data_IF_341764930784
#
_entry.id   IF_341764930784
#
_cell.length_a   1.000
_cell.length_b   1.000
_cell.length_c   1.000
_cell.angle_alpha   90.00
_cell.angle_beta   90.00
_cell.angle_gamma   90.00
#
_symmetry.space_group_name_H-M   'P 1'
#
loop_
_entity.id
_entity.type
_entity.pdbx_description
1 polymer ?
#
# COMPACT_ATOMS: atom_id res chain seq x y z
N UNK A 1 34.51 15.36 -42.47
CA UNK A 1 34.65 16.31 -42.64
C UNK A 1 33.12 16.57 -43.60
N UNK A 2 32.62 17.44 -43.38
CA UNK A 2 31.22 18.17 -44.04
C UNK A 2 29.58 17.52 -43.71
N UNK A 3 28.82 17.67 -43.10
CA UNK A 3 27.85 18.38 -44.16
C UNK A 3 27.02 18.15 -44.91
N UNK A 4 25.75 18.42 -44.89
CA UNK A 4 24.45 18.48 -44.95
C UNK A 4 23.42 18.40 -44.64
N UNK A 5 22.12 18.09 -44.25
CA UNK A 5 21.30 18.68 -44.24
C UNK A 5 19.93 19.34 -43.45
N UNK A 6 19.29 20.44 -43.70
CA UNK A 6 18.34 20.98 -42.71
C UNK A 6 17.04 20.77 -43.14
N UNK A 7 15.90 21.55 -42.13
CA UNK A 7 14.47 21.75 -42.35
C UNK A 7 13.69 20.95 -42.27
N UNK A 8 12.34 20.80 -41.89
CA UNK A 8 11.68 21.58 -41.58
C UNK A 8 11.08 21.75 -40.16
N UNK A 9 9.72 22.43 -39.21
CA UNK A 9 9.58 23.93 -39.30
C UNK A 9 9.04 24.32 -38.76
N UNK A 10 8.88 24.91 -37.92
CA UNK A 10 8.22 25.70 -36.86
C UNK A 10 6.74 26.80 -36.40
N UNK A 11 5.81 26.24 -36.56
CA UNK A 11 4.34 26.89 -36.10
C UNK A 11 4.28 26.77 -34.59
N UNK A 12 4.84 28.38 -33.95
CA UNK A 12 4.07 28.75 -32.66
C UNK A 12 2.71 28.94 -33.09
N UNK A 13 1.59 29.14 -32.27
CA UNK A 13 0.85 30.03 -31.70
C UNK A 13 0.47 30.74 -30.69
N UNK A 14 0.65 31.67 -30.85
CA UNK A 14 0.34 32.46 -29.44
C UNK A 14 -1.09 32.96 -29.11
N UNK A 15 -1.14 32.14 -28.01
CA UNK A 15 -2.39 32.46 -27.59
C UNK A 15 -2.59 33.92 -26.34
N UNK A 16 -3.26 35.15 -26.52
CA UNK A 16 -3.31 36.11 -25.66
C UNK A 16 -4.02 35.92 -24.32
N UNK A 17 -3.47 36.55 -23.26
CA UNK A 17 -3.77 36.27 -22.23
C UNK A 17 -4.73 37.41 -22.06
N UNK A 18 -6.11 37.69 -21.62
CA UNK A 18 -6.67 39.01 -21.12
C UNK A 18 -7.09 38.93 -19.78
N UNK A 19 -7.21 39.86 -18.84
CA UNK A 19 -6.78 40.18 -17.36
C UNK A 19 -8.40 40.68 -16.92
N UNK A 20 -8.74 41.14 -15.56
CA UNK A 20 -9.44 41.91 -15.02
C UNK A 20 -10.68 41.11 -14.71
N UNK A 21 -11.11 41.03 -13.34
CA UNK A 21 -11.83 41.05 -12.75
C UNK A 21 -12.32 41.14 -11.16
N UNK A 22 -12.96 42.24 -10.83
CA UNK A 22 -13.36 42.83 -9.88
C UNK A 22 -14.51 42.35 -8.50
N UNK A 23 -14.93 42.64 -7.82
CA UNK A 23 -14.50 42.82 -6.31
C UNK A 23 -15.39 42.34 -5.28
N UNK A 24 -14.95 41.63 -3.71
CA UNK A 24 -16.02 42.49 -2.69
C UNK A 24 -16.89 41.57 -2.58
N UNK A 25 -16.97 40.55 -1.43
CA UNK A 25 -17.99 40.88 0.13
C UNK A 25 -17.73 39.57 1.08
N UNK A 26 -17.32 40.56 2.23
CA UNK A 26 -18.12 40.32 2.89
C UNK A 26 -18.69 39.15 3.85
N UNK A 27 -17.56 38.63 4.83
CA UNK A 27 -17.88 38.43 6.26
C UNK A 27 -19.14 38.05 6.78
N UNK A 28 -19.33 37.03 7.64
CA UNK A 28 -19.86 36.82 8.58
C UNK A 28 -19.26 35.99 9.94
N UNK A 29 -19.06 36.90 11.08
CA UNK A 29 -18.47 35.76 12.27
C UNK A 29 -19.77 35.35 12.98
N UNK A 30 -20.29 34.54 13.73
CA UNK A 30 -20.86 34.15 14.45
C UNK A 30 -20.23 33.52 15.82
N UNK A 31 -20.06 33.68 16.66
CA UNK A 31 -19.27 33.51 18.05
C UNK A 31 -20.57 32.86 19.10
N UNK A 32 -20.39 31.27 19.49
CA UNK A 32 -21.16 30.67 20.47
C UNK A 32 -19.94 29.84 21.19
N UNK A 33 -20.02 30.85 22.72
CA UNK A 33 -19.21 30.23 23.45
C UNK A 33 -20.34 29.69 24.35
N UNK A 34 -20.28 28.47 25.02
CA UNK A 34 -20.18 27.55 26.21
C UNK A 34 -19.67 27.12 27.29
N UNK A 35 -19.42 27.52 28.14
CA UNK A 35 -18.38 26.73 28.96
C UNK A 35 -19.16 26.21 29.79
N UNK A 36 -18.51 24.52 29.78
CA UNK A 36 -18.80 23.54 30.10
C UNK A 36 -17.70 22.84 31.54
N UNK A 37 -17.11 23.80 32.43
CA UNK A 37 -15.72 23.05 33.17
C UNK A 37 -16.43 22.71 34.47
N UNK A 38 -16.58 20.92 34.46
CA UNK A 38 -16.75 19.78 35.64
C UNK A 38 -15.36 19.91 36.20
N UNK A 39 -15.17 20.22 37.50
CA UNK A 39 -14.38 19.61 38.64
C UNK A 39 -14.43 18.30 38.96
N UNK A 40 -13.36 17.09 38.71
CA UNK A 40 -13.64 16.29 39.63
C UNK A 40 -12.79 16.04 40.69
N UNK A 41 -13.01 15.99 41.95
CA UNK A 41 -12.21 16.41 42.95
C UNK A 41 -11.32 14.75 43.30
N UNK A 42 -10.19 15.04 43.34
CA UNK A 42 -9.62 13.48 43.65
C UNK A 42 -10.08 13.43 45.15
N UNK A 43 -9.74 12.20 45.55
CA UNK A 43 -9.89 11.97 47.34
C UNK A 43 -8.51 11.07 47.04
N UNK A 44 -7.63 11.46 48.05
CA UNK A 44 -6.74 10.55 48.70
C UNK A 44 -7.02 10.12 50.17
N UNK A 45 -7.11 8.86 50.31
CA UNK A 45 -6.82 7.66 51.52
C UNK A 45 -5.48 7.76 51.98
N UNK A 46 -5.59 8.21 52.78
CA UNK A 46 -4.56 7.93 53.99
C UNK A 46 -3.84 6.88 54.54
N UNK A 47 -2.70 6.39 54.62
CA UNK A 47 -2.04 5.32 54.96
C UNK A 47 -1.89 5.46 56.96
N UNK A 48 -2.52 4.20 57.46
CA UNK A 48 -3.09 4.31 58.63
C UNK A 48 -1.40 3.31 59.22
N UNK A 49 -0.62 3.75 59.87
CA UNK A 49 0.36 2.89 60.18
C UNK A 49 -0.02 2.12 61.10
N UNK A 50 0.10 0.83 61.32
CA UNK A 50 0.38 -0.27 62.53
C UNK A 50 1.25 -1.07 62.52
N UNK A 51 2.35 -1.25 63.85
CA UNK A 51 3.31 -2.19 64.33
C UNK A 51 3.01 -3.53 63.99
N UNK A 52 3.70 -3.73 63.33
CA UNK A 52 3.41 -5.93 63.23
C UNK A 52 4.45 -5.97 64.69
N UNK A 53 3.85 -6.90 65.42
CA UNK A 53 4.61 -8.00 66.30
C UNK A 53 4.63 -9.33 65.53
N UNK A 54 5.63 -9.74 65.21
CA UNK A 54 6.11 -10.84 65.06
C UNK A 54 5.83 -11.76 65.76
N UNK A 55 4.74 -12.99 64.77
CA UNK A 55 4.67 -14.43 64.85
C UNK A 55 4.99 -15.36 64.51
N UNK A 56 5.78 -16.55 64.96
CA UNK A 56 6.35 -17.23 64.10
C UNK A 56 5.43 -18.23 63.44
N UNK A 57 5.32 -17.89 62.33
CA UNK A 57 4.04 -19.18 61.22
C UNK A 57 4.91 -20.28 61.19
N UNK A 58 4.42 -20.82 61.62
CA UNK A 58 4.68 -22.72 61.53
C UNK A 58 4.91 -23.30 59.56
N UNK A 59 6.07 -23.51 59.42
CA UNK A 59 5.99 -23.85 58.08
C UNK A 59 5.56 -24.98 57.91
N UNK A 60 4.28 -24.95 57.01
CA UNK A 60 3.33 -24.97 56.07
C UNK A 60 3.91 -25.24 55.02
N UNK A 61 4.23 -26.36 54.11
CA UNK A 61 5.01 -26.31 52.69
C UNK A 61 3.77 -25.94 51.89
N UNK A 62 3.71 -24.65 51.25
CA UNK A 62 2.34 -24.51 50.51
C UNK A 62 3.20 -25.07 49.02
N UNK A 63 2.28 -26.15 48.64
CA UNK A 63 2.89 -26.32 47.27
C UNK A 63 2.51 -25.20 46.31
N UNK A 64 2.89 -24.48 45.56
CA UNK A 64 2.79 -23.04 44.61
C UNK A 64 2.49 -24.22 43.46
N UNK A 65 1.18 -24.18 42.76
CA UNK A 65 0.62 -24.69 42.20
C UNK A 65 1.21 -23.79 40.83
N UNK A 66 2.20 -24.19 39.73
CA UNK A 66 2.94 -23.38 39.06
C UNK A 66 1.71 -22.72 38.11
N UNK A 67 1.45 -21.34 38.02
CA UNK A 67 0.75 -21.03 37.16
C UNK A 67 1.22 -21.01 35.92
N UNK A 68 0.18 -21.88 35.15
CA UNK A 68 0.74 -22.24 33.86
C UNK A 68 0.30 -21.16 33.26
N UNK A 69 1.78 -20.88 32.13
CA UNK A 69 2.28 -19.93 31.50
C UNK A 69 1.08 -19.49 30.31
N UNK A 70 0.29 -18.60 30.78
CA UNK A 70 -1.04 -18.40 29.63
C UNK A 70 -0.35 -18.51 28.58
N UNK A 71 -1.46 -19.26 28.36
CA UNK A 71 -1.00 -20.45 27.06
C UNK A 71 -1.73 -19.32 25.56
N UNK A 72 -0.89 -18.85 25.36
CA UNK A 72 -0.77 -18.05 24.22
C UNK A 72 -1.91 -18.32 22.77
N UNK A 73 -2.69 -17.64 23.13
CA UNK A 73 -4.18 -17.65 22.37
C UNK A 73 -4.27 -17.76 21.05
N UNK A 74 -3.43 -18.91 20.09
CA UNK A 74 -3.36 -18.43 18.92
C UNK A 74 -4.25 -18.22 18.17
N UNK A 75 -3.97 -17.23 17.49
CA UNK A 75 -4.82 -16.66 16.77
C UNK A 75 -5.38 -17.44 15.38
N UNK A 76 -6.54 -17.99 14.86
CA UNK A 76 -6.96 -18.89 14.18
C UNK A 76 -7.01 -17.98 12.62
N UNK A 77 -6.29 -16.84 12.67
CA UNK A 77 -6.76 -15.90 11.44
C UNK A 77 -5.58 -14.33 11.64
N UNK A 78 -5.28 -13.83 10.29
CA UNK A 78 -4.69 -12.91 10.75
C UNK A 78 -5.63 -11.71 9.56
N UNK A 79 -5.39 -10.73 9.67
CA UNK A 79 -5.91 -9.65 8.98
C UNK A 79 -5.02 -8.55 8.43
N UNK A 80 -5.21 -9.00 6.89
CA UNK A 80 -3.97 -7.39 6.09
C UNK A 80 -4.91 -6.59 5.54
N UNK A 81 -4.31 -5.55 5.75
CA UNK A 81 -5.08 -4.16 5.04
C UNK A 81 -3.92 -3.83 4.15
N UNK A 82 -4.19 -4.15 2.25
CA UNK A 82 -3.29 -3.21 1.84
C UNK A 82 -3.47 -2.31 0.83
N UNK A 83 -2.72 -1.38 0.65
CA UNK A 83 -3.39 0.00 0.11
C UNK A 83 -2.23 0.28 -1.49
N UNK A 84 -2.91 1.18 -2.42
CA UNK A 84 -2.04 0.56 -3.60
C UNK A 84 -0.27 1.81 -3.20
N UNK A 85 -0.35 2.20 -4.79
CA UNK A 85 1.09 3.53 -5.15
C UNK A 85 1.10 3.88 -4.06
N UNK A 86 2.48 4.23 -3.81
CA UNK A 86 2.71 5.64 -3.02
C UNK A 86 3.80 6.15 -3.28
N UNK A 87 4.03 7.73 -3.35
CA UNK A 87 4.88 8.58 -3.59
C UNK A 87 4.46 9.98 -3.30
N UNK A 88 5.16 10.04 -2.00
CA UNK A 88 4.59 10.77 -1.11
C UNK A 88 4.98 12.45 -1.36
N UNK A 89 5.23 12.54 -3.11
CA UNK A 89 6.10 13.94 -3.03
C UNK A 89 7.46 13.57 -3.73
N UNK A 90 8.19 15.10 -3.83
CA UNK A 90 9.75 14.65 -3.96
C UNK A 90 10.51 15.95 -4.07
N UNK A 91 11.39 16.05 -4.09
CA UNK A 91 12.63 17.28 -4.01
C UNK A 91 13.31 17.30 -4.94
N UNK A 92 12.92 16.17 -6.33
CA UNK A 92 13.40 15.98 -8.24
C UNK A 92 13.21 15.87 -8.60
N UNK A 93 13.09 16.19 -9.94
CA UNK A 93 13.88 17.39 -10.37
C UNK A 93 13.57 18.80 -9.73
N UNK A 94 12.05 18.97 -9.63
CA UNK A 94 11.45 19.93 -8.95
C UNK A 94 10.62 19.60 -7.46
N UNK A 95 11.33 20.89 -6.58
CA UNK A 95 10.25 20.33 -5.40
C UNK A 95 8.80 20.13 -5.55
N UNK A 96 8.20 19.05 -5.28
CA UNK A 96 6.96 18.80 -4.75
C UNK A 96 6.69 18.36 -3.31
N UNK A 97 7.12 18.82 -2.48
CA UNK A 97 6.83 18.33 -1.39
C UNK A 97 5.17 19.57 -0.48
N UNK A 98 5.20 18.67 0.66
CA UNK A 98 4.16 19.75 1.21
C UNK A 98 4.96 20.21 2.51
N UNK A 99 4.46 21.83 2.59
CA UNK A 99 5.15 22.68 4.05
C UNK A 99 5.12 21.51 5.26
N UNK A 100 3.92 20.67 5.81
CA UNK A 100 4.11 19.51 6.65
C UNK A 100 3.38 18.30 5.98
N UNK A 101 4.21 17.25 6.33
CA UNK A 101 4.14 15.61 5.63
C UNK A 101 3.05 15.07 6.10
N UNK A 102 2.48 16.17 7.40
CA UNK A 102 1.84 15.32 8.17
C UNK A 102 0.34 15.35 7.44
N UNK A 103 0.07 16.08 6.86
CA UNK A 103 -1.18 16.19 5.45
C UNK A 103 -1.32 15.33 4.86
N UNK A 104 -0.01 15.03 4.43
CA UNK A 104 0.06 13.61 3.26
C UNK A 104 -0.73 12.48 3.84
N UNK A 105 -1.33 11.97 4.70
CA UNK A 105 -1.97 10.86 4.89
C UNK A 105 -3.51 11.11 6.05
N UNK A 106 -4.33 11.87 5.84
CA UNK A 106 -5.32 12.40 6.96
C UNK A 106 -5.45 11.54 7.57
N UNK A 107 -6.10 12.13 9.21
CA UNK A 107 -6.35 11.64 10.18
C UNK A 107 -7.88 10.70 10.07
N UNK A 108 -8.62 10.83 9.15
CA UNK A 108 -9.55 10.35 8.73
C UNK A 108 -9.56 9.67 8.16
N UNK A 109 -8.33 9.19 7.16
CA UNK A 109 -7.66 7.79 6.39
C UNK A 109 -6.98 7.03 7.35
N UNK A 110 -6.39 7.36 8.46
CA UNK A 110 -5.19 6.70 9.05
C UNK A 110 -6.27 5.69 10.40
N UNK A 111 -7.33 6.48 10.53
CA UNK A 111 -8.12 5.81 11.58
C UNK A 111 -9.25 4.53 10.68
N UNK A 112 -8.75 4.18 9.16
CA UNK A 112 -8.97 2.97 8.56
C UNK A 112 -7.84 2.08 8.28
N UNK A 113 -7.05 2.72 8.32
CA UNK A 113 -5.87 1.86 8.43
C UNK A 113 -4.62 0.80 9.74
N UNK A 114 -5.35 1.62 11.06
CA UNK A 114 -4.78 1.02 11.97
C UNK A 114 -5.83 -0.15 12.96
N UNK A 115 -6.38 -0.94 11.61
CA UNK A 115 -7.09 -2.25 11.86
C UNK A 115 -6.50 -3.22 11.62
N UNK A 116 -5.11 -4.03 11.35
CA UNK A 116 -4.70 -5.01 10.38
C UNK A 116 -3.89 -5.25 11.41
N UNK A 117 -3.77 -6.76 11.28
CA UNK A 117 -2.02 -7.46 11.42
C UNK A 117 -1.08 -7.09 10.75
N UNK A 118 -1.47 -6.43 9.79
CA UNK A 118 -0.25 -6.11 8.68
C UNK A 118 -1.13 -4.91 8.07
N UNK A 119 -0.38 -3.82 8.09
CA UNK A 119 -0.79 -2.52 6.67
C UNK A 119 0.27 -3.01 5.49
N UNK A 120 0.33 -3.28 4.34
CA UNK A 120 0.87 -3.46 3.50
C UNK A 120 0.82 -2.35 2.39
N UNK A 121 1.98 -2.02 1.62
CA UNK A 121 1.74 -1.37 0.60
C UNK A 121 2.99 -1.17 -0.70
N UNK A 122 2.49 -0.27 -1.90
CA UNK A 122 3.95 -0.38 -3.04
C UNK A 122 4.37 1.11 -2.74
N UNK A 123 5.58 1.06 -2.85
CA UNK A 123 6.37 2.30 -2.47
C UNK A 123 7.07 2.95 -3.68
N UNK A 124 6.80 3.72 -4.62
CA UNK A 124 6.84 3.94 -5.60
C UNK A 124 8.10 5.70 -5.65
N UNK A 125 9.01 5.41 -4.27
CA UNK A 125 10.17 6.93 -4.76
C UNK A 125 11.41 6.01 -3.96
N UNK A 126 12.41 7.09 -3.82
CA UNK A 126 13.68 6.88 -3.39
C UNK A 126 13.53 7.13 -2.10
N UNK A 127 14.11 7.25 -1.10
CA UNK A 127 14.22 7.73 0.39
C UNK A 127 15.90 8.11 0.41
N UNK A 128 15.93 9.06 0.02
CA UNK A 128 17.54 9.29 -0.56
C UNK A 128 18.05 10.39 0.01
N UNK A 129 19.12 11.20 -0.08
CA UNK A 129 20.14 12.27 0.22
C UNK A 129 21.06 12.58 -1.88
N UNK A 130 21.06 10.92 -2.12
CA UNK A 130 22.25 11.11 -3.04
C UNK A 130 21.81 11.71 -4.52
N UNK A 131 22.74 12.63 -5.07
CA UNK A 131 21.94 14.03 -5.61
C UNK A 131 22.01 13.27 -6.97
N UNK A 132 22.14 11.96 -7.34
CA UNK A 132 22.53 11.63 -8.77
C UNK A 132 21.68 10.85 -9.11
N UNK A 133 20.98 11.02 -10.07
CA UNK A 133 19.35 9.95 -10.65
C UNK A 133 20.36 9.17 -11.86
N UNK A 134 20.09 7.80 -11.62
CA UNK A 134 20.44 6.57 -12.83
C UNK A 134 19.64 6.68 -13.87
N UNK A 135 18.57 7.68 -13.89
CA UNK A 135 17.60 7.51 -15.37
C UNK A 135 18.08 8.97 -15.85
N UNK A 136 17.93 8.79 -17.42
CA UNK A 136 18.00 10.20 -18.28
C UNK A 136 17.27 11.12 -18.04
N UNK A 137 16.48 11.91 -17.39
CA UNK A 137 15.05 12.43 -17.26
C UNK A 137 15.04 13.14 -18.15
N UNK A 138 16.09 13.46 -19.33
CA UNK A 138 15.96 14.76 -20.08
C UNK A 138 15.07 13.88 -21.19
N UNK A 139 15.15 12.36 -21.32
CA UNK A 139 14.37 11.76 -21.78
C UNK A 139 12.75 12.16 -21.91
N UNK A 140 11.79 12.28 -22.51
CA UNK A 140 10.22 12.57 -22.37
C UNK A 140 10.01 11.27 -22.11
N UNK A 141 9.13 11.10 -20.91
CA UNK A 141 8.26 10.10 -20.30
C UNK A 141 9.20 9.32 -19.07
N UNK A 142 10.82 10.09 -19.06
CA UNK A 142 11.24 9.63 -17.57
C UNK A 142 10.89 10.60 -16.87
N UNK A 143 11.01 9.17 -15.28
CA UNK A 143 10.73 10.33 -14.17
C UNK A 143 11.27 9.47 -13.13
N UNK A 144 11.78 10.31 -12.72
CA UNK A 144 12.36 10.05 -11.34
C UNK A 144 12.19 10.60 -10.12
N UNK A 145 12.03 10.16 -8.82
CA UNK A 145 11.38 10.45 -7.40
C UNK A 145 12.22 10.25 -6.44
N UNK A 146 12.54 11.76 -5.62
CA UNK A 146 13.47 11.38 -4.55
C UNK A 146 13.01 12.14 -3.28
N UNK A 147 12.37 11.62 -2.53
CA UNK A 147 11.68 11.86 -1.13
C UNK A 147 13.21 11.90 -0.17
N UNK A 148 13.20 13.35 1.14
CA UNK A 148 13.76 13.01 2.29
C UNK A 148 13.61 11.69 2.68
N UNK A 149 14.83 11.50 3.42
CA UNK A 149 14.61 10.22 4.26
C UNK A 149 13.80 10.32 5.12
N UNK A 150 13.96 11.10 5.91
CA UNK A 150 12.44 11.81 7.12
C UNK A 150 11.04 11.36 6.66
N UNK A 151 10.69 10.96 5.49
CA UNK A 151 9.70 10.60 5.33
C UNK A 151 9.24 9.13 5.79
N UNK A 152 10.32 8.66 5.71
CA UNK A 152 10.09 6.88 6.17
C UNK A 152 9.47 7.28 8.17
N UNK A 153 9.82 7.85 8.71
CA UNK A 153 8.81 8.15 9.71
C UNK A 153 7.09 8.41 9.68
N UNK A 154 7.10 8.92 8.28
CA UNK A 154 5.59 9.49 8.06
C UNK A 154 5.07 7.97 8.57
N UNK A 155 5.49 7.07 7.29
CA UNK A 155 5.05 5.50 7.21
C UNK A 155 4.62 4.90 8.54
N UNK A 156 6.16 4.97 9.44
CA UNK A 156 5.74 4.24 10.62
C UNK A 156 4.61 5.18 11.57
N UNK A 157 4.47 6.36 11.44
CA UNK A 157 4.02 7.15 12.41
C UNK A 157 1.95 6.63 11.74
N UNK A 158 1.79 6.38 10.84
CA UNK A 158 0.73 5.44 9.83
C UNK A 158 0.62 4.71 10.28
N UNK A 159 1.46 3.13 10.80
CA UNK A 159 1.49 2.28 11.06
C UNK A 159 1.70 1.29 10.03
N UNK A 160 2.05 1.29 9.09
CA UNK A 160 2.93 0.48 7.58
C UNK A 160 3.93 -0.23 8.46
N UNK A 161 3.85 -1.69 8.14
CA UNK A 161 4.49 -2.78 8.43
C UNK A 161 5.31 -3.33 7.40
N UNK A 162 4.74 -3.49 6.29
CA UNK A 162 5.86 -3.99 4.98
C UNK A 162 5.36 -3.06 3.85
N UNK A 163 6.32 -2.96 3.06
CA UNK A 163 6.63 -1.88 1.92
C UNK A 163 7.34 -2.17 0.93
N UNK A 164 6.48 -2.87 -0.23
CA UNK A 164 6.92 -3.56 -1.34
C UNK A 164 8.04 -2.26 -2.36
N UNK A 165 8.93 -2.73 -2.85
CA UNK A 165 10.32 -1.74 -3.49
C UNK A 165 10.20 -2.38 -5.16
N UNK A 166 9.67 -3.55 -4.84
CA UNK A 166 9.82 -3.53 -6.84
C UNK A 166 9.04 -3.39 -7.85
N UNK A 167 9.37 -2.46 -8.07
CA UNK A 167 9.36 -1.53 -9.18
C UNK A 167 9.73 -0.47 -9.72
N UNK A 168 9.00 -0.25 -10.97
CA UNK A 168 9.96 0.97 -11.55
C UNK A 168 10.28 2.17 -11.30
N UNK A 169 10.15 2.52 -9.61
CA UNK A 169 10.66 3.85 -9.36
C UNK A 169 11.72 3.62 -8.24
N UNK A 170 11.93 2.28 -7.64
CA UNK A 170 12.78 2.07 -6.36
C UNK A 170 14.44 2.06 -6.85
N UNK A 171 14.28 2.13 -8.21
CA UNK A 171 16.08 2.45 -8.61
C UNK A 171 16.46 3.52 -9.27
N UNK A 172 15.41 4.70 -9.29
CA UNK A 172 15.64 5.76 -9.80
C UNK A 172 17.02 7.17 -9.25
N UNK A 173 17.50 6.17 -8.10
CA UNK A 173 18.98 6.90 -7.56
C UNK A 173 19.60 6.20 -7.33
N UNK A 174 19.36 4.59 -8.40
CA UNK A 174 20.65 3.40 -8.84
C UNK A 174 20.69 3.18 -7.36
N UNK A 175 21.26 2.09 -7.50
CA UNK A 175 21.80 1.10 -5.95
C UNK A 175 21.92 1.71 -5.11
N UNK A 176 22.29 2.90 -4.92
CA UNK A 176 22.30 4.01 -3.91
C UNK A 176 21.14 4.02 -3.36
N UNK A 177 20.31 5.00 -3.97
CA UNK A 177 18.84 5.36 -3.53
C UNK A 177 18.36 4.13 -3.29
N UNK A 178 18.20 3.08 -3.59
CA UNK A 178 17.42 1.80 -3.42
C UNK A 178 18.27 1.06 -1.66
N UNK A 179 19.41 0.87 -1.76
CA UNK A 179 19.80 0.81 -0.85
C UNK A 179 19.69 1.50 0.51
N UNK A 180 19.17 3.06 0.42
CA UNK A 180 19.44 4.50 1.15
C UNK A 180 17.92 3.92 1.70
N UNK A 181 17.11 3.76 0.64
CA UNK A 181 15.31 3.65 1.00
C UNK A 181 15.23 2.66 1.98
N UNK A 182 15.93 1.15 1.23
CA UNK A 182 15.62 -0.22 2.22
C UNK A 182 16.20 0.08 4.08
N UNK A 183 17.19 0.92 4.01
CA UNK A 183 18.10 1.30 5.32
C UNK A 183 17.10 2.26 6.11
N UNK A 184 16.28 3.43 5.15
CA UNK A 184 15.60 4.28 6.09
C UNK A 184 14.55 3.87 6.68
N UNK A 185 13.74 2.86 5.88
CA UNK A 185 12.20 2.10 5.99
C UNK A 185 12.84 1.15 7.32
N UNK A 186 13.90 -0.02 6.87
CA UNK A 186 14.31 -0.27 8.23
C UNK A 186 14.79 0.19 9.44
N UNK A 187 15.15 1.29 9.52
CA UNK A 187 15.50 2.08 10.64
C UNK A 187 14.27 2.81 11.26
N UNK A 188 13.26 2.67 10.77
CA UNK A 188 11.83 2.85 11.73
C UNK A 188 11.02 1.76 11.88
N UNK A 189 11.21 0.28 11.84
CA UNK A 189 10.74 -0.81 11.83
C UNK A 189 10.02 -1.23 10.64
N UNK A 190 10.13 -0.56 9.40
CA UNK A 190 9.35 -0.99 8.32
C UNK A 190 10.04 -2.42 7.37
N UNK A 191 9.42 -3.25 7.42
CA UNK A 191 10.04 -4.42 6.70
C UNK A 191 9.87 -3.95 4.81
N UNK A 192 10.76 -4.74 4.37
CA UNK A 192 11.19 -4.15 2.63
C UNK A 192 10.83 -5.67 1.98
N UNK A 193 10.18 -5.11 1.04
CA UNK A 193 9.77 -6.55 0.20
C UNK A 193 10.24 -6.31 -1.17
N UNK A 194 10.84 -6.86 -2.00
CA UNK A 194 11.16 -7.15 -3.79
C UNK A 194 12.17 -6.98 -4.20
N UNK A 195 13.41 -7.43 -2.94
CA UNK A 195 14.68 -7.88 -3.38
C UNK A 195 15.35 -9.15 -4.27
N UNK A 196 16.30 -9.04 -4.80
CA UNK A 196 16.09 -10.35 -6.06
C UNK A 196 16.66 -11.55 -4.91
N UNK A 197 16.03 -12.84 -5.21
CA UNK A 197 16.22 -13.80 -4.39
C UNK A 197 15.38 -14.13 -3.20
N UNK A 198 14.58 -12.85 -2.33
CA UNK A 198 13.70 -12.51 -1.31
C UNK A 198 12.77 -13.07 -1.24
N UNK A 199 12.66 -14.20 0.18
CA UNK A 199 11.25 -14.16 0.62
C UNK A 199 11.46 -13.63 2.10
N UNK A 200 10.44 -12.68 2.17
CA UNK A 200 9.94 -12.62 3.88
C UNK A 200 9.33 -13.03 4.58
N UNK A 201 10.06 -13.15 5.68
CA UNK A 201 9.07 -14.18 6.83
C UNK A 201 8.94 -13.12 7.98
N UNK A 202 7.60 -13.37 8.56
CA UNK A 202 7.34 -12.64 9.65
C UNK A 202 6.49 -14.04 10.18
N UNK A 203 6.22 -13.28 11.88
CA UNK A 203 5.50 -14.34 12.46
C UNK A 203 4.41 -13.31 13.23
N UNK A 204 2.99 -13.25 12.78
CA UNK A 204 1.82 -12.41 12.64
C UNK A 204 1.24 -13.32 13.84
N UNK A 205 0.96 -12.52 15.49
CA UNK A 205 -0.44 -13.52 16.21
C UNK A 205 0.23 -14.98 16.09
N UNK A 206 0.82 -15.35 15.97
CA UNK A 206 2.11 -16.76 15.99
C UNK A 206 1.76 -17.76 15.25
N UNK A 207 1.50 -17.19 13.85
CA UNK A 207 1.23 -17.47 12.71
C UNK A 207 2.28 -17.09 11.65
N UNK A 208 3.32 -18.11 10.95
CA UNK A 208 4.05 -17.49 10.34
C UNK A 208 3.64 -17.60 8.96
N UNK A 209 4.02 -16.18 8.45
CA UNK A 209 3.66 -15.70 7.20
C UNK A 209 4.74 -15.14 6.31
N UNK A 210 4.33 -15.42 4.94
CA UNK A 210 5.39 -15.50 3.76
C UNK A 210 5.42 -14.38 3.13
N UNK A 211 5.81 -13.31 2.33
CA UNK A 211 5.75 -12.61 1.81
C UNK A 211 6.51 -12.63 0.60
N UNK A 212 6.30 -12.58 -0.82
CA UNK A 212 7.14 -12.14 -2.35
C UNK A 212 6.89 -11.22 -3.04
N UNK A 213 7.95 -9.94 -3.00
CA UNK A 213 7.37 -9.13 -4.31
C UNK A 213 8.54 -9.16 -5.89
N UNK A 214 7.24 -8.97 -6.52
CA UNK A 214 7.92 -9.09 -8.47
C UNK A 214 7.80 -8.19 -8.49
N UNK A 215 8.63 -7.38 -9.93
CA UNK A 215 8.47 -6.62 -10.75
C UNK A 215 9.02 -7.15 -12.62
N UNK A 216 8.47 -5.95 -13.56
CA UNK A 216 9.34 -6.98 -14.87
C UNK A 216 10.68 -6.12 -14.67
N UNK A 217 11.51 -6.22 -13.91
CA UNK A 217 12.82 -6.09 -14.19
C UNK A 217 13.53 -7.35 -13.49
N UNK A 218 14.90 -7.05 -13.79
CA UNK A 218 15.88 -8.54 -13.72
C UNK A 218 16.46 -8.33 -12.43
N UNK A 219 16.80 -7.12 -12.33
CA UNK A 219 17.08 -6.47 -10.86
C UNK A 219 16.23 -7.04 -9.12
N UNK A 220 15.07 -7.30 -9.70
CA UNK A 220 14.29 -8.06 -8.70
C UNK A 220 13.67 -9.46 -9.33
N UNK A 221 12.87 -10.07 -8.10
CA UNK A 221 11.98 -11.34 -8.77
C UNK A 221 11.25 -10.90 -9.86
N UNK A 222 11.64 -11.34 -11.31
CA UNK A 222 11.10 -11.40 -12.41
C UNK A 222 9.91 -11.49 -12.25
N UNK A 223 8.84 -11.29 -13.05
CA UNK A 223 7.31 -11.60 -13.71
C UNK A 223 7.82 -12.22 -15.13
N UNK A 224 8.70 -12.04 -15.38
CA UNK A 224 9.02 -12.59 -16.94
C UNK A 224 9.50 -14.29 -16.16
N UNK A 225 10.24 -14.29 -15.14
CA UNK A 225 10.57 -15.66 -15.16
C UNK A 225 9.60 -16.60 -14.23
N UNK A 226 8.41 -17.19 -14.83
CA UNK A 226 7.66 -17.80 -14.02
C UNK A 226 8.18 -18.97 -13.68
N UNK A 227 9.09 -19.71 -13.71
CA UNK A 227 9.44 -21.02 -13.17
C UNK A 227 10.61 -20.25 -12.17
N UNK A 228 11.49 -19.30 -12.21
CA UNK A 228 12.16 -19.19 -10.69
C UNK A 228 10.70 -18.42 -10.16
N UNK A 229 10.07 -17.40 -10.36
CA UNK A 229 8.75 -17.37 -9.84
C UNK A 229 7.95 -18.20 -8.83
N UNK A 230 7.27 -19.28 -9.46
CA UNK A 230 7.18 -20.85 -9.05
C UNK A 230 7.71 -21.51 -7.86
N UNK A 231 9.54 -21.22 -7.93
CA UNK A 231 10.14 -21.99 -7.19
C UNK A 231 9.89 -21.03 -6.19
N UNK A 232 10.00 -20.27 -6.14
CA UNK A 232 9.79 -18.99 -4.42
C UNK A 232 8.86 -19.31 -3.95
N UNK A 233 7.31 -19.07 -4.45
CA UNK A 233 6.03 -19.55 -4.11
C UNK A 233 6.11 -20.91 -3.43
N UNK A 234 6.85 -21.67 -4.25
CA UNK A 234 6.76 -23.04 -3.52
C UNK A 234 7.85 -23.05 -2.29
N UNK A 235 8.80 -22.35 -2.46
CA UNK A 235 9.93 -22.76 -1.05
C UNK A 235 9.54 -21.85 -0.01
N UNK A 236 8.26 -20.65 -0.13
CA UNK A 236 7.78 -19.93 0.79
C UNK A 236 6.45 -20.95 1.33
N UNK A 237 5.83 -21.48 0.57
CA UNK A 237 4.48 -22.88 1.10
C UNK A 237 5.28 -23.88 2.00
N UNK A 238 6.44 -24.23 1.79
CA UNK A 238 7.05 -25.26 2.98
C UNK A 238 7.95 -24.58 4.24
N UNK A 239 7.77 -23.11 4.15
CA UNK A 239 8.03 -22.42 5.82
C UNK A 239 7.33 -21.48 6.42
N UNK A 240 6.10 -21.43 5.66
CA UNK A 240 5.02 -20.48 6.15
C UNK A 240 3.72 -21.15 5.69
N UNK A 241 3.03 -20.91 6.82
CA UNK A 241 1.09 -20.97 6.98
C UNK A 241 0.55 -20.03 5.87
N UNK A 242 0.75 -19.15 5.35
CA UNK A 242 0.19 -17.85 4.95
C UNK A 242 1.14 -17.52 3.59
N UNK A 243 0.78 -17.12 2.46
CA UNK A 243 2.14 -17.06 1.51
C UNK A 243 1.09 -15.97 0.57
N UNK A 244 1.94 -14.78 0.64
CA UNK A 244 1.35 -13.16 0.26
C UNK A 244 2.38 -13.01 -1.03
N UNK A 245 1.63 -12.59 -2.24
CA UNK A 245 2.94 -12.27 -3.45
C UNK A 245 2.27 -10.93 -3.71
N UNK A 246 3.19 -10.02 -3.83
CA UNK A 246 2.66 -8.69 -4.23
C UNK A 246 3.59 -8.59 -5.86
N UNK A 247 2.60 -8.39 -6.76
CA UNK A 247 3.31 -7.90 -8.02
C UNK A 247 3.14 -6.45 -8.68
N UNK A 248 4.49 -5.88 -9.18
CA UNK A 248 4.12 -4.77 -9.92
C UNK A 248 3.78 -4.81 -11.40
N UNK A 249 3.07 -5.19 -12.11
CA UNK A 249 2.49 -5.45 -13.46
C UNK A 249 1.33 -5.03 -13.74
N UNK A 250 1.78 -5.04 -15.67
CA UNK A 250 0.29 -4.16 -16.68
C UNK A 250 0.72 -2.91 -17.03
N UNK A 251 0.25 -2.22 -18.02
CA UNK A 251 0.25 -1.23 -18.57
C UNK A 251 -0.57 0.21 -17.78
N UNK A 252 -0.52 1.00 -17.61
CA UNK A 252 -0.65 2.01 -16.96
C UNK A 252 -1.58 2.95 -17.40
N UNK A 253 -2.47 3.67 -16.18
CA UNK A 253 -3.98 4.63 -16.54
C UNK A 253 -5.19 4.04 -16.96
N UNK A 254 -5.95 5.18 -17.76
CA UNK A 254 -7.56 4.69 -17.39
C UNK A 254 -7.52 3.57 -18.88
N UNK A 255 -6.65 3.85 -19.95
CA UNK A 255 -6.58 2.89 -20.64
C UNK A 255 -6.37 1.33 -20.67
N UNK A 256 -6.06 1.25 -19.39
CA UNK A 256 -5.37 0.10 -18.92
C UNK A 256 -6.18 -0.30 -18.14
N UNK A 257 -7.58 -0.17 -17.49
CA UNK A 257 -8.32 -0.60 -16.41
C UNK A 257 -8.89 -2.27 -16.38
N UNK A 258 -8.74 -2.63 -17.90
CA UNK A 258 -8.81 -3.67 -18.05
C UNK A 258 -8.24 -5.47 -18.22
N UNK A 259 -8.54 -6.17 -17.03
CA UNK A 259 -7.22 -6.94 -16.70
C UNK A 259 -8.16 -8.09 -17.99
N UNK A 260 -7.06 -8.71 -18.61
CA UNK A 260 -6.56 -9.17 -19.79
C UNK A 260 -5.49 -10.45 -19.78
N UNK A 261 -5.82 -11.78 -20.44
CA UNK A 261 -4.67 -12.51 -20.45
C UNK A 261 -4.14 -12.21 -21.93
N UNK A 262 -3.21 -11.39 -21.37
CA UNK A 262 -2.45 -10.96 -23.03
C UNK A 262 -1.11 -10.43 -22.09
N UNK A 263 0.45 -10.22 -22.57
CA UNK A 263 1.47 -9.44 -22.44
C UNK A 263 0.83 -7.78 -22.98
N UNK A 264 1.29 -6.83 -21.70
CA UNK A 264 0.29 -5.60 -21.75
C UNK A 264 2.32 -4.85 -22.08
N UNK A 265 2.22 -3.56 -22.63
CA UNK A 265 3.44 -2.34 -23.03
C UNK A 265 3.47 -1.45 -22.21
N UNK A 266 4.00 -0.71 -21.68
CA UNK A 266 4.09 0.77 -21.38
C UNK A 266 5.28 1.44 -21.76
N UNK A 267 5.10 2.30 -22.47
CA UNK A 267 6.14 3.38 -22.71
C UNK A 267 7.59 2.58 -23.87
N UNK A 268 6.81 1.14 -24.40
CA UNK A 268 7.96 0.10 -25.19
C UNK A 268 8.38 -0.77 -24.17
N UNK A 269 8.06 -0.24 -22.68
CA UNK A 269 8.55 -1.86 -21.72
C UNK A 269 7.84 -2.73 -21.74
N UNK A 270 8.38 -4.09 -21.85
CA UNK A 270 6.71 -5.19 -21.61
C UNK A 270 6.48 -5.46 -19.96
N UNK A 271 5.68 -5.10 -19.43
CA UNK A 271 4.79 -4.71 -18.24
C UNK A 271 4.37 -6.42 -17.84
N UNK A 272 4.71 -7.35 -18.72
CA UNK A 272 4.35 -8.49 -18.40
C UNK A 272 2.61 -8.81 -18.55
N UNK A 273 2.02 -10.10 -18.16
CA UNK A 273 0.59 -10.50 -18.07
C UNK A 273 0.30 -10.63 -16.76
N UNK A 274 -0.09 -9.84 -16.46
CA UNK A 274 -0.53 -10.14 -14.57
C UNK A 274 -1.77 -10.79 -14.54
N UNK A 275 -2.66 -11.26 -15.30
CA UNK A 275 -3.22 -12.37 -15.65
C UNK A 275 -2.81 -13.53 -14.98
N UNK A 276 -1.83 -14.24 -16.06
CA UNK A 276 -0.94 -15.15 -16.03
C UNK A 276 -0.27 -15.58 -14.72
N UNK A 277 0.56 -14.38 -14.78
CA UNK A 277 1.74 -14.23 -13.40
C UNK A 277 0.61 -14.52 -12.27
N UNK A 278 -0.71 -13.83 -11.88
CA UNK A 278 -0.94 -14.03 -10.61
C UNK A 278 -1.76 -15.40 -10.22
N UNK A 279 -2.36 -15.98 -11.29
CA UNK A 279 -3.08 -17.02 -11.58
C UNK A 279 -1.95 -18.37 -11.43
N UNK A 280 -0.61 -18.19 -12.03
CA UNK A 280 0.37 -18.76 -11.87
C UNK A 280 1.17 -18.81 -10.46
N UNK A 281 0.79 -17.74 -9.41
CA UNK A 281 1.18 -17.88 -8.22
C UNK A 281 0.18 -18.23 -7.38
N UNK A 282 -0.93 -18.35 -7.44
CA UNK A 282 -2.01 -19.44 -6.82
C UNK A 282 -1.51 -20.42 -6.74
N UNK A 283 -1.74 -21.09 -8.24
CA UNK A 283 -1.19 -22.62 -8.83
C UNK A 283 0.12 -23.05 -8.03
N UNK A 284 0.76 -21.93 -7.89
CA UNK A 284 2.15 -22.55 -7.09
C UNK A 284 1.80 -22.25 -5.59
N UNK A 285 0.88 -22.28 -4.76
CA UNK A 285 0.75 -22.29 -3.27
C UNK A 285 0.90 -21.10 -2.94
N UNK A 286 0.36 -19.71 -3.56
CA UNK A 286 -0.01 -18.08 -2.80
C UNK A 286 -1.33 -18.13 -2.83
N UNK A 287 -1.87 -17.45 -1.42
CA UNK A 287 -3.15 -17.55 -0.73
C UNK A 287 -3.83 -16.09 -0.86
N UNK A 288 -2.84 -15.28 -1.45
CA UNK A 288 -3.25 -13.91 -1.80
C UNK A 288 -2.41 -13.07 -2.95
N UNK A 289 -2.64 -12.52 -3.93
CA UNK A 289 -2.28 -11.50 -4.96
C UNK A 289 -2.53 -10.09 -4.88
N UNK A 290 -1.59 -8.86 -4.88
CA UNK A 290 -1.99 -7.57 -4.46
C UNK A 290 -0.89 -7.28 -5.94
N UNK A 291 -1.50 -6.53 -6.37
CA UNK A 291 -1.16 -5.80 -7.64
C UNK A 291 -1.01 -4.40 -7.80
N UNK A 292 -0.17 -3.96 -8.33
CA UNK A 292 0.33 -2.11 -8.20
C UNK A 292 1.21 -2.20 -9.98
N UNK A 293 1.07 -1.18 -9.89
CA UNK A 293 1.43 -0.54 -11.17
C UNK A 293 0.85 -0.01 -12.10
N UNK A 294 -0.15 -0.39 -12.72
CA UNK A 294 -1.44 0.28 -13.29
C UNK A 294 -2.09 1.91 -12.96
N UNK A 295 -1.88 1.91 -11.72
CA UNK A 295 -1.94 3.83 -11.39
C UNK A 295 -3.45 3.44 -11.26
N UNK A 296 -4.36 2.91 -11.54
CA UNK A 296 -5.72 2.83 -11.90
C UNK A 296 -6.33 1.28 -10.79
N UNK A 297 -7.87 1.65 -10.18
CA UNK A 297 -8.11 0.30 -9.77
C UNK A 297 -8.55 -0.98 -11.18
N UNK A 298 -8.09 -2.08 -10.68
CA UNK A 298 -8.42 -2.94 -11.65
C UNK A 298 -9.70 -3.98 -10.90
N UNK A 299 -9.68 -5.05 -11.98
CA UNK A 299 -10.68 -5.97 -11.24
C UNK A 299 -10.39 -7.00 -10.18
N UNK A 300 -11.25 -7.52 -9.46
CA UNK A 300 -10.77 -8.63 -8.08
C UNK A 300 -11.16 -9.80 -8.88
N UNK A 301 -10.61 -10.89 -8.70
CA UNK A 301 -10.98 -12.32 -8.81
C UNK A 301 -10.92 -12.72 -7.20
N UNK A 302 -12.08 -14.28 -6.82
CA UNK A 302 -11.50 -15.30 -6.29
C UNK A 302 -11.01 -16.59 -7.64
N UNK A 303 -10.11 -17.00 -7.30
CA UNK A 303 -9.45 -17.78 -8.53
C UNK A 303 -8.66 -19.42 -7.07
N UNK A 304 -9.36 -20.77 -7.73
CA UNK A 304 -9.64 -21.17 -6.38
C UNK A 304 -9.15 -21.15 -5.30
N UNK A 305 -10.54 -20.39 -4.76
CA UNK A 305 -10.92 -20.16 -3.33
C UNK A 305 -9.77 -18.84 -2.60
N UNK A 306 -8.83 -18.48 -3.49
CA UNK A 306 -7.64 -17.43 -2.91
C UNK A 306 -7.78 -16.06 -3.89
N UNK A 307 -7.71 -15.07 -3.25
CA UNK A 307 -7.71 -13.56 -3.71
C UNK A 307 -6.78 -13.36 -4.36
N UNK A 308 -7.35 -11.93 -6.05
CA UNK A 308 -6.61 -11.72 -6.74
C UNK A 308 -6.87 -10.39 -6.57
N UNK A 309 -6.39 -9.60 -6.40
CA UNK A 309 -6.21 -8.15 -6.54
C UNK A 309 -5.69 -7.44 -7.33
N UNK A 310 -6.22 -7.41 -9.07
CA UNK A 310 -5.11 -7.14 -9.62
C UNK A 310 -4.62 -5.50 -10.10
N UNK A 311 -4.99 -4.92 -9.58
CA UNK A 311 -4.30 -3.45 -8.97
C UNK A 311 -5.25 -2.61 -7.63
N UNK A 312 -4.31 -2.27 -7.15
CA UNK A 312 -5.19 -1.32 -5.90
C UNK A 312 -5.14 0.38 -6.16
N UNK A 313 -4.41 0.41 -7.27
CA UNK A 313 -4.89 1.66 -7.85
C UNK A 313 -3.83 2.62 -7.10
N UNK A 314 -3.73 3.82 -7.07
CA UNK A 314 -3.05 4.59 -6.75
C UNK A 314 -3.46 5.41 -4.60
N UNK A 315 -2.77 5.19 -3.72
CA UNK A 315 -2.79 5.35 -2.52
C UNK A 315 -2.65 6.65 -2.21
N UNK A 316 -0.98 7.06 -2.80
CA UNK A 316 -1.23 8.27 -2.37
C UNK A 316 0.13 8.92 -3.21
N UNK A 317 -0.42 10.45 -4.20
CA UNK A 317 0.42 10.36 -5.26
C UNK A 317 0.82 12.10 -5.58
N UNK A 318 1.21 12.37 -4.06
CA UNK A 318 1.12 14.01 -4.01
C UNK A 318 2.22 14.90 -5.01
N UNK A 319 1.21 15.48 -5.65
CA UNK A 319 1.52 16.24 -6.92
C UNK A 319 2.44 15.67 -7.86
N UNK A 320 2.70 14.11 -7.88
CA UNK A 320 3.54 13.47 -8.68
C UNK A 320 2.74 12.64 -9.84
N UNK A 321 1.17 11.77 -9.21
CA UNK A 321 0.58 11.12 -9.79
C UNK A 321 -0.89 11.81 -10.26
N UNK A 322 -1.79 11.41 -11.71
CA UNK A 322 -2.78 11.64 -11.87
C UNK A 322 -3.69 11.60 -11.23
N UNK A 323 -4.19 12.43 -10.58
CA UNK A 323 -5.68 12.40 -10.49
C UNK A 323 -7.31 12.50 -10.89
N UNK A 324 -7.03 12.44 -11.99
CA UNK A 324 -8.12 12.68 -13.18
C UNK A 324 -8.62 11.22 -13.13
N UNK A 325 -9.95 11.42 -13.65
CA UNK A 325 -10.81 9.65 -13.90
C UNK A 325 -10.60 9.00 -12.90
N UNK A 326 -10.63 7.99 -13.19
CA UNK A 326 -9.85 6.89 -12.15
C UNK A 326 -8.63 5.98 -11.81
N UNK A 327 -7.46 7.48 -12.33
CA UNK A 327 -6.25 7.35 -12.06
C UNK A 327 -6.39 8.02 -10.40
N UNK A 328 -7.78 9.06 -9.67
CA UNK A 328 -7.80 9.65 -8.78
C UNK A 328 -8.61 8.64 -7.97
N UNK A 329 -8.96 7.10 -8.30
CA UNK A 329 -9.89 6.24 -7.90
C UNK A 329 -8.64 5.03 -7.36
N UNK A 330 -8.96 4.61 -5.34
CA UNK A 330 -8.18 3.60 -4.50
C UNK A 330 -8.90 3.19 -3.94
N UNK A 331 -8.11 2.07 -3.02
CA UNK A 331 -8.47 1.66 -1.72
C UNK A 331 -7.90 1.39 -0.71
N UNK A 332 -8.30 0.97 0.27
CA UNK A 332 -7.87 0.40 1.19
C UNK A 332 -8.74 -1.06 1.51
N UNK A 333 -7.69 -2.24 0.61
CA UNK A 333 -8.03 -3.77 0.57
C UNK A 333 -7.90 -4.18 2.03
N UNK A 334 -8.63 -4.57 3.00
CA UNK A 334 -8.88 -5.81 3.76
C UNK A 334 -9.36 -7.19 3.67
N UNK A 335 -8.17 -7.68 3.61
CA UNK A 335 -8.12 -9.35 3.78
C UNK A 335 -8.22 -10.28 5.16
N UNK A 336 -9.50 -11.29 5.54
CA UNK A 336 -8.90 -11.97 6.43
C UNK A 336 -8.90 -13.74 6.17
N UNK A 337 -7.22 -13.70 6.40
CA UNK A 337 -7.36 -15.24 6.26
C UNK A 337 -7.14 -16.30 7.77
N UNK A 338 -7.33 -17.22 7.21
CA UNK A 338 -7.12 -18.14 8.46
C UNK A 338 -5.83 -18.20 8.38
N UNK A 339 -5.69 -19.27 9.41
CA UNK A 339 -3.71 -19.87 10.23
C UNK A 339 -3.62 -21.09 8.89
N UNK A 340 -4.51 -20.91 7.87
CA UNK A 340 -3.89 -22.21 6.68
C UNK A 340 -4.37 -21.08 5.27
N UNK A 341 -4.28 -20.27 5.41
CA UNK A 341 -4.34 -19.22 4.53
C UNK A 341 -5.63 -19.42 3.84
N UNK A 342 -6.61 -19.74 3.90
CA UNK A 342 -8.23 -19.51 4.11
C UNK A 342 -8.87 -18.14 4.31
N UNK A 343 -9.36 -18.17 2.64
CA UNK A 343 -10.09 -16.86 2.82
C UNK A 343 -11.15 -16.37 3.93
N UNK A 344 -11.12 -16.19 4.64
CA UNK A 344 -12.43 -16.14 5.65
C UNK A 344 -13.09 -14.52 5.27
N UNK A 345 -12.77 -13.63 5.16
CA UNK A 345 -13.67 -12.44 4.70
C UNK A 345 -12.19 -11.54 3.68
N UNK A 346 -13.64 -10.52 2.76
CA UNK A 346 -12.38 -9.52 2.75
C UNK A 346 -13.68 -8.63 2.00
N UNK A 347 -12.90 -6.64 1.94
CA UNK A 347 -13.58 -5.84 1.91
C UNK A 347 -12.82 -5.00 1.09
N UNK A 348 -13.47 -4.17 0.38
CA UNK A 348 -13.22 -2.53 -0.47
C UNK A 348 -13.53 -1.65 0.42
N UNK A 349 -12.41 -1.42 1.19
CA UNK A 349 -13.07 0.70 2.06
C UNK A 349 -12.53 1.81 0.56
N UNK A 350 -13.19 1.75 -0.16
CA UNK A 350 -13.17 3.00 -0.82
C UNK A 350 -12.40 4.32 -0.96
N UNK A 351 -11.44 4.77 -1.50
CA UNK A 351 -10.66 5.64 -1.47
C UNK A 351 -10.50 6.50 -2.57
N UNK A 352 -10.16 7.98 -2.80
CA UNK A 352 -10.10 8.55 -3.75
C UNK A 352 -9.11 10.02 -2.64
N UNK A 353 -8.31 10.06 -4.57
CA UNK A 353 -7.12 11.16 -4.02
C UNK A 353 -8.02 12.61 -4.62
N UNK A 354 -7.56 13.46 -3.74
CA UNK A 354 -7.72 14.79 -4.34
C UNK A 354 -7.28 15.65 -5.46
N UNK A 355 -7.41 16.73 -5.87
CA UNK A 355 -6.32 17.50 -7.06
C UNK A 355 -5.21 17.37 -6.47
N UNK A 356 -4.50 17.33 -5.45
CA UNK A 356 -3.18 17.45 -4.89
C UNK A 356 -2.80 15.79 -4.56
N UNK A 357 -3.33 14.70 -5.37
CA UNK A 357 -3.05 13.22 -4.66
C UNK A 357 -2.94 12.81 -3.30
N UNK A 358 -3.69 13.68 -2.46
CA UNK A 358 -4.10 13.56 -0.83
C UNK A 358 -5.23 12.58 -1.09
N UNK A 359 -4.86 10.85 -0.17
CA UNK A 359 -6.43 9.85 -0.16
C UNK A 359 -7.27 10.67 0.81
N UNK A 360 -8.41 10.47 0.72
CA UNK A 360 -9.81 10.83 1.33
C UNK A 360 -10.70 9.41 1.35
N UNK A 361 -11.53 9.09 2.38
CA UNK A 361 -12.77 8.19 2.46
C UNK A 361 -13.39 8.17 1.43
N UNK A 362 -13.73 8.40 0.44
CA UNK A 362 -15.00 7.65 -0.95
C UNK A 362 -15.94 7.71 -0.09
N UNK A 363 -16.98 8.54 0.41
CA UNK A 363 -18.60 8.11 1.04
C UNK A 363 -19.25 7.98 -0.25
N UNK A 364 -19.14 8.43 -1.50
CA UNK A 364 -20.10 8.11 -2.84
C UNK A 364 -19.73 6.65 -2.99
N UNK A 365 -18.55 5.39 -2.72
CA UNK A 365 -18.52 4.06 -3.25
C UNK A 365 -17.94 4.04 -4.63
N UNK A 366 -17.11 5.38 -5.32
CA UNK A 366 -17.27 4.95 -6.59
C UNK A 366 -16.06 3.88 -6.93
N UNK A 367 -15.01 3.89 -6.51
CA UNK A 367 -14.19 2.61 -6.70
C UNK A 367 -14.60 1.27 -6.22
N UNK A 368 -15.90 0.90 -5.47
CA UNK A 368 -16.93 -0.11 -5.57
C UNK A 368 -17.68 -0.15 -6.34
N UNK A 369 -18.59 0.84 -7.06
CA UNK A 369 -18.95 1.03 -8.44
C UNK A 369 -18.35 0.62 -9.71
N UNK A 370 -17.24 0.86 -9.93
CA UNK A 370 -15.67 1.09 -10.76
C UNK A 370 -15.74 -0.73 -10.42
N UNK A 371 -15.35 -1.42 -9.38
CA UNK A 371 -15.07 -2.59 -9.09
C UNK A 371 -15.91 -3.77 -9.56
N UNK A 372 -17.50 -3.59 -9.07
CA UNK A 372 -18.30 -4.26 -9.84
C UNK A 372 -18.40 -4.29 -11.32
N UNK A 373 -18.09 -3.47 -11.79
CA UNK A 373 -18.06 -3.21 -13.38
C UNK A 373 -16.94 -3.96 -13.97
N UNK A 374 -15.72 -3.29 -13.80
CA UNK A 374 -14.63 -4.31 -14.06
C UNK A 374 -14.72 -5.75 -14.42
N UNK A 375 -15.23 -6.34 -13.01
CA UNK A 375 -15.64 -7.81 -12.19
C UNK A 375 -16.57 -8.39 -13.35
N UNK A 376 -17.38 -7.90 -13.63
CA UNK A 376 -18.52 -8.40 -14.22
C UNK A 376 -18.31 -8.66 -16.33
N UNK A 377 -16.78 -8.04 -16.25
CA UNK A 377 -16.82 -7.25 -17.37
C UNK A 377 -15.16 -8.10 -17.97
N UNK A 378 -14.64 -8.21 -16.60
CA UNK A 378 -12.96 -8.97 -17.14
C UNK A 378 -13.34 -10.80 -16.47
N UNK A 379 -14.58 -11.21 -15.91
CA UNK A 379 -14.82 -12.12 -15.42
C UNK A 379 -16.21 -12.44 -15.20
N UNK A 380 -16.91 -12.39 -16.15
CA UNK A 380 -18.30 -12.24 -16.34
C UNK A 380 -19.08 -13.63 -15.84
N UNK A 381 -18.10 -14.97 -15.69
CA UNK A 381 -18.46 -15.81 -15.30
C UNK A 381 -18.05 -16.51 -13.54
N UNK A 382 -18.20 -15.91 -12.89
CA UNK A 382 -17.53 -15.52 -11.09
C UNK A 382 -18.97 -15.15 -10.71
N UNK A 383 -19.11 -15.85 -9.79
CA UNK A 383 -19.48 -16.12 -8.83
C UNK A 383 -19.14 -14.67 -7.63
N UNK A 384 -18.43 -14.25 -7.73
CA UNK A 384 -17.99 -13.20 -6.70
C UNK A 384 -18.57 -11.78 -6.97
N UNK A 385 -19.06 -11.44 -5.68
CA UNK A 385 -19.68 -9.65 -6.11
C UNK A 385 -18.93 -9.05 -5.05
N UNK A 386 -19.19 -7.67 -5.28
CA UNK A 386 -18.86 -6.82 -3.94
C UNK A 386 -20.46 -6.00 -3.40
N UNK A 387 -20.94 -6.29 -2.12
CA UNK A 387 -22.30 -6.01 -2.06
C UNK A 387 -22.16 -4.28 -1.61
N UNK A 388 -22.99 -3.79 -1.49
CA UNK A 388 -23.68 -2.26 -0.95
C UNK A 388 -22.70 -1.70 0.12
N UNK A 389 -22.14 -2.53 0.74
CA UNK A 389 -20.65 -1.97 2.52
C UNK A 389 -19.39 -2.42 1.90
N UNK A 390 -19.45 -2.83 0.27
CA UNK A 390 -17.59 -2.45 -0.24
C UNK A 390 -17.23 -4.19 0.22
N UNK A 391 -17.72 -5.24 0.86
CA UNK A 391 -17.67 -6.42 0.98
C UNK A 391 -17.72 -6.96 0.18
N UNK A 392 -16.77 -7.90 -0.39
CA UNK A 392 -16.19 -9.29 -1.04
C UNK A 392 -17.21 -10.32 -0.36
N UNK A 393 -18.11 -11.15 -1.79
CA UNK A 393 -18.96 -12.08 -1.39
C UNK A 393 -19.08 -12.69 -2.22
N UNK A 394 -19.47 -14.43 -2.55
CA UNK A 394 -19.50 -14.97 -3.06
C UNK A 394 -20.94 -15.04 -3.39
N UNK A 395 -21.77 -15.41 -4.33
CA UNK A 395 -23.15 -15.43 -4.69
C UNK A 395 -23.57 -16.65 -4.39
N UNK A 396 -24.41 -16.93 -3.80
CA UNK A 396 -25.10 -18.38 -3.83
C UNK A 396 -25.61 -19.19 -4.68
N UNK A 397 -25.49 -19.83 -5.47
CA UNK A 397 -25.62 -20.69 -6.69
C UNK A 397 -27.23 -20.99 -5.98
#
# INVERSE_FOLDING_TARGET
>A
MSRLYCSHGVRSVTVAKNLLGRLVALSFISFCFCIGIRFGQSQRSNAATTTNKLIPVSSSVIDYIPINPLQEQISDSITIQAVGDIIPGTNFPNYRLPSDRNHLIPKSVRAYLQRSDILFGNFETSLTKHPYTAKDINRGQVFAFRSPPTYAQLFAEVGFDVLNIANNHALDFGVVGLRDTTKNLSSVGIETLGHKNQILYLQVNSIPVAMIGFAPYEFYNSIHDLEVAKALVEKAQKNANIVIVSMHAGAEGTSALRVKNRTEYFYGENRGNALKFARTMIDAGADLVLGHGPHVPRAIEVYNGKLIAYSLGNFLGYRTLSTAAQTGYSMILEVKLSSQGDLVSSKVIPVRMDSQGIPHIDQYFRTVGLLRYLINNDFPDTNLKINKKGEIVMARE
#
